data_IF_906082956556
#
_entry.id   IF_906082956556
#
_cell.length_a   1.000
_cell.length_b   1.000
_cell.length_c   1.000
_cell.angle_alpha   90.00
_cell.angle_beta   90.00
_cell.angle_gamma   90.00
#
_symmetry.space_group_name_H-M   'P 1'
#
loop_
_entity.id
_entity.type
_entity.pdbx_description
1 polymer ?
#
# COMPACT_ATOMS: atom_id res chain seq x y z
N UNK A 1 -28.45 25.21 -3.08
CA UNK A 1 -27.43 24.30 -2.15
C UNK A 1 -27.66 22.63 -1.54
N UNK A 2 -28.87 22.23 -2.02
CA UNK A 2 -29.01 20.85 -1.79
C UNK A 2 -28.35 19.94 -2.93
N UNK A 3 -28.27 20.45 -4.31
CA UNK A 3 -27.47 19.19 -5.56
C UNK A 3 -26.24 19.26 -5.55
N UNK A 4 -25.66 19.97 -5.31
CA UNK A 4 -23.97 20.04 -5.02
C UNK A 4 -23.58 19.04 -3.99
N UNK A 5 -24.25 19.43 -2.67
CA UNK A 5 -23.78 17.87 -1.53
C UNK A 5 -24.07 16.73 -2.36
N UNK A 6 -25.03 16.60 -2.91
CA UNK A 6 -25.64 14.84 -3.75
C UNK A 6 -24.18 14.83 -4.25
N UNK A 7 -23.57 15.38 -5.24
CA UNK A 7 -22.58 15.36 -6.11
C UNK A 7 -20.91 15.14 -5.46
N UNK A 8 -20.74 15.54 -4.17
CA UNK A 8 -19.55 15.04 -4.08
C UNK A 8 -19.75 13.63 -3.03
N UNK A 9 -20.70 13.08 -2.28
CA UNK A 9 -21.02 12.16 -1.76
C UNK A 9 -21.15 11.04 -3.17
N UNK A 10 -21.52 11.63 -3.71
CA UNK A 10 -21.73 10.39 -4.94
C UNK A 10 -19.90 10.39 -5.78
N UNK A 11 -19.48 11.18 -5.71
CA UNK A 11 -17.91 10.55 -5.98
C UNK A 11 -17.14 9.90 -4.99
N UNK A 12 -17.89 9.59 -3.68
CA UNK A 12 -16.72 8.71 -2.66
C UNK A 12 -17.85 7.63 -2.81
N UNK A 13 -18.75 7.59 -2.96
CA UNK A 13 -19.55 6.48 -3.48
C UNK A 13 -19.01 5.64 -4.76
N UNK A 14 -18.67 7.01 -5.60
CA UNK A 14 -18.24 6.53 -6.55
C UNK A 14 -17.07 5.72 -6.81
N UNK A 15 -16.10 5.90 -5.51
CA UNK A 15 -14.66 5.27 -5.46
C UNK A 15 -15.75 3.50 -5.11
N UNK A 16 -16.81 3.55 -4.88
CA UNK A 16 -17.37 2.31 -4.67
C UNK A 16 -18.31 1.76 -5.62
N UNK A 17 -18.53 2.82 -6.06
CA UNK A 17 -20.12 3.01 -7.07
C UNK A 17 -20.25 3.57 -8.46
N UNK A 18 -19.24 3.37 -9.10
CA UNK A 18 -19.02 3.41 -10.29
C UNK A 18 -18.77 2.10 -11.06
N UNK A 19 -18.65 1.27 -10.45
CA UNK A 19 -19.19 -0.47 -10.47
C UNK A 19 -20.53 -0.10 -11.18
N UNK A 20 -20.96 -0.12 -12.25
CA UNK A 20 -22.29 -0.58 -13.03
C UNK A 20 -23.19 -1.72 -12.27
N UNK A 21 -24.03 -1.28 -11.49
CA UNK A 21 -24.76 -2.09 -10.69
C UNK A 21 -25.11 -3.36 -11.58
N UNK A 22 -25.42 -3.46 -13.10
CA UNK A 22 -25.78 -4.43 -13.91
C UNK A 22 -24.69 -5.25 -14.57
N UNK A 23 -23.07 -4.62 -13.98
CA UNK A 23 -21.87 -5.64 -14.34
C UNK A 23 -21.72 -6.76 -13.33
N UNK A 24 -22.37 -6.84 -12.37
CA UNK A 24 -22.59 -8.21 -11.51
C UNK A 24 -24.03 -9.02 -11.91
N UNK A 25 -24.88 -9.03 -12.68
CA UNK A 25 -25.37 -9.28 -13.05
C UNK A 25 -25.39 -10.94 -13.67
N UNK A 26 -23.96 -11.38 -13.50
CA UNK A 26 -23.79 -12.77 -13.27
C UNK A 26 -22.55 -13.45 -12.32
N UNK A 27 -22.33 -12.10 -11.65
CA UNK A 27 -21.81 -12.65 -10.30
C UNK A 27 -21.96 -12.20 -8.85
N UNK A 28 -21.85 -13.11 -8.11
CA UNK A 28 -22.65 -12.49 -6.77
C UNK A 28 -21.40 -12.10 -5.30
N UNK A 29 -21.91 -10.67 -4.91
CA UNK A 29 -20.78 -10.51 -4.40
C UNK A 29 -21.31 -10.74 -2.61
N UNK A 30 -20.70 -11.56 -2.19
CA UNK A 30 -20.99 -12.75 -0.76
C UNK A 30 -21.07 -11.32 0.00
N UNK A 31 -19.94 -10.65 0.09
CA UNK A 31 -19.82 -9.97 1.27
C UNK A 31 -21.23 -8.61 1.55
N UNK A 32 -21.89 -9.17 0.54
CA UNK A 32 -23.42 -7.96 0.70
C UNK A 32 -24.22 -8.94 1.12
N UNK A 33 -23.92 -9.97 1.54
CA UNK A 33 -24.54 -10.81 3.00
C UNK A 33 -24.54 -11.30 4.16
N UNK A 34 -23.58 -9.99 4.52
CA UNK A 34 -23.18 -9.80 5.62
C UNK A 34 -22.74 -8.44 5.67
N UNK A 35 -23.35 -8.01 7.78
CA UNK A 35 -23.44 -7.02 8.04
C UNK A 35 -22.56 -6.93 8.44
N UNK A 36 -21.41 -5.60 8.55
CA UNK A 36 -20.40 -5.15 9.55
C UNK A 36 -20.83 -4.97 11.07
N UNK A 37 -20.13 -5.82 11.58
CA UNK A 37 -20.56 -5.80 12.87
C UNK A 37 -19.99 -4.27 13.69
N UNK A 38 -20.98 -3.73 14.29
CA UNK A 38 -20.18 -1.72 14.27
C UNK A 38 -19.37 -2.15 15.58
N UNK A 39 -19.65 -3.48 16.36
CA UNK A 39 -19.17 -3.91 17.80
C UNK A 39 -17.79 -4.54 17.45
N UNK A 40 -17.55 -5.61 16.56
CA UNK A 40 -16.95 -6.60 16.35
C UNK A 40 -15.11 -5.73 16.21
N UNK A 41 -14.81 -5.01 15.56
CA UNK A 41 -14.18 -4.23 16.11
C UNK A 41 -14.66 -2.82 16.81
N UNK A 42 -14.25 -2.90 18.39
CA UNK A 42 -14.17 -1.77 18.86
C UNK A 42 -14.07 -0.52 18.37
N UNK A 43 -15.80 -0.11 18.24
CA UNK A 43 -15.02 0.81 17.29
C UNK A 43 -14.23 1.89 17.60
N UNK A 44 -13.16 2.42 16.56
CA UNK A 44 -12.07 2.81 16.79
C UNK A 44 -12.74 4.06 16.37
N UNK A 45 -13.38 4.89 16.94
CA UNK A 45 -13.85 6.38 17.23
C UNK A 45 -12.78 7.27 17.20
N UNK A 46 -11.93 7.66 16.33
CA UNK A 46 -11.20 8.47 16.42
C UNK A 46 -11.23 9.55 16.81
N UNK A 47 -12.62 10.03 16.10
CA UNK A 47 -13.86 11.62 16.02
C UNK A 47 -13.54 12.27 17.47
N UNK A 48 -13.29 11.67 18.32
CA UNK A 48 -13.18 12.02 19.89
C UNK A 48 -11.77 11.43 20.37
N UNK A 49 -10.67 11.35 19.71
CA UNK A 49 -9.15 11.87 20.45
C UNK A 49 -9.09 10.67 20.63
N UNK A 50 -9.34 9.77 21.57
CA UNK A 50 -9.03 8.79 22.84
C UNK A 50 -9.16 6.86 22.00
N UNK A 51 -9.04 6.29 20.82
CA UNK A 51 -8.81 5.16 20.94
C UNK A 51 -6.99 4.19 21.07
N UNK A 52 -7.11 4.23 22.27
CA UNK A 52 -5.38 3.52 22.48
C UNK A 52 -5.59 2.36 21.30
N UNK A 53 -3.95 2.06 20.86
CA UNK A 53 -3.85 1.19 20.29
C UNK A 53 -4.26 -0.13 21.17
N UNK A 54 -4.61 -1.21 20.41
CA UNK A 54 -4.27 -2.61 20.64
C UNK A 54 -3.12 -3.35 21.32
N UNK A 55 -3.32 -3.48 22.52
CA UNK A 55 -1.88 -4.10 23.39
C UNK A 55 -0.78 -4.83 22.30
N UNK A 56 -1.19 -5.58 21.52
CA UNK A 56 -0.41 -6.64 20.40
C UNK A 56 0.06 -5.47 19.22
N UNK A 57 -0.52 -4.12 19.46
CA UNK A 57 0.28 -3.21 17.81
C UNK A 57 1.21 -2.58 17.80
N UNK A 58 2.01 -2.69 19.05
CA UNK A 58 3.87 -2.63 18.96
C UNK A 58 4.15 -4.04 18.51
N UNK A 59 4.30 -5.15 18.56
CA UNK A 59 4.18 -6.47 18.14
C UNK A 59 3.90 -6.72 16.58
N UNK A 60 2.28 -6.19 16.22
CA UNK A 60 2.46 -6.14 14.76
C UNK A 60 2.94 -5.25 13.86
N UNK A 61 2.97 -3.94 14.34
CA UNK A 61 4.02 -3.19 14.02
C UNK A 61 5.36 -3.49 13.41
N UNK A 62 6.10 -3.94 14.08
CA UNK A 62 7.44 -4.31 14.24
C UNK A 62 7.16 -5.92 12.69
N UNK A 63 6.33 -6.54 13.32
CA UNK A 63 6.16 -7.78 12.32
C UNK A 63 5.94 -7.66 10.92
N UNK A 64 4.75 -6.25 10.76
CA UNK A 64 4.80 -5.73 9.26
C UNK A 64 5.96 -5.36 8.78
N UNK A 65 6.67 -4.41 9.71
CA UNK A 65 7.94 -3.86 8.91
C UNK A 65 8.64 -4.86 8.87
N UNK A 66 9.19 -6.18 9.61
CA UNK A 66 9.80 -6.94 8.91
C UNK A 66 9.04 -7.64 7.51
N UNK A 67 7.96 -7.85 7.90
CA UNK A 67 7.57 -8.45 6.11
C UNK A 67 7.42 -7.67 5.17
N UNK A 68 7.05 -6.00 5.45
CA UNK A 68 7.53 -5.16 4.53
C UNK A 68 8.89 -5.24 3.95
N UNK A 69 9.39 -5.06 4.78
CA UNK A 69 11.47 -5.19 4.23
C UNK A 69 11.83 -6.35 3.29
N UNK A 70 11.48 -7.44 3.52
CA UNK A 70 11.62 -8.99 3.14
C UNK A 70 10.79 -9.04 1.74
N UNK A 71 9.49 -8.67 1.54
CA UNK A 71 8.59 -8.02 0.48
C UNK A 71 9.24 -7.33 -0.56
N UNK A 72 10.02 -6.60 0.23
CA UNK A 72 10.83 -5.30 -0.86
C UNK A 72 11.96 -5.98 -1.47
N UNK A 73 12.89 -6.83 -1.00
CA UNK A 73 13.57 -7.69 -1.25
C UNK A 73 13.45 -8.66 -2.17
N UNK A 74 12.13 -9.53 -2.14
CA UNK A 74 11.83 -10.57 -3.11
C UNK A 74 11.26 -10.25 -4.03
N UNK A 75 10.76 -8.74 -4.23
CA UNK A 75 10.48 -7.74 -5.54
C UNK A 75 11.23 -7.38 -6.30
N UNK A 76 12.65 -7.07 -5.41
CA UNK A 76 14.05 -6.94 -6.11
C UNK A 76 14.62 -7.76 -6.63
N UNK A 77 14.68 -9.27 -6.02
CA UNK A 77 14.94 -10.25 -6.74
C UNK A 77 14.31 -10.71 -7.80
N UNK A 78 12.50 -10.44 -8.41
CA UNK A 78 12.20 -11.18 -9.25
C UNK A 78 12.43 -9.55 -10.62
N UNK A 79 12.89 -8.56 -10.17
CA UNK A 79 12.85 -7.80 -11.24
C UNK A 79 14.15 -6.80 -11.07
N UNK A 80 15.33 -7.10 -11.61
CA UNK A 80 16.61 -7.02 -11.50
C UNK A 80 16.90 -5.34 -12.10
N UNK A 81 17.60 -4.53 -11.97
CA UNK A 81 17.68 -3.35 -12.62
C UNK A 81 16.56 -2.76 -13.52
N UNK A 82 15.68 -2.46 -12.53
CA UNK A 82 14.26 -1.71 -12.46
C UNK A 82 13.79 -1.38 -11.20
N UNK A 83 12.97 -0.26 -11.23
CA UNK A 83 12.34 0.47 -10.13
C UNK A 83 11.05 -0.02 -9.95
N UNK A 84 11.04 -0.37 -8.92
CA UNK A 84 10.34 -1.28 -8.10
C UNK A 84 9.18 -0.26 -6.64
N UNK A 85 8.07 -0.73 -6.73
CA UNK A 85 7.06 -0.31 -5.79
C UNK A 85 6.47 -1.20 -5.91
N UNK A 86 6.03 -0.91 -4.40
CA UNK A 86 4.66 -2.24 -3.75
C UNK A 86 4.70 -1.71 -2.30
N UNK A 87 2.98 -1.88 -2.14
CA UNK A 87 2.50 -1.68 -0.88
C UNK A 87 2.13 -2.90 0.06
N UNK A 88 3.45 -3.08 0.93
CA UNK A 88 3.38 -4.22 1.71
C UNK A 88 2.60 -4.33 3.12
N UNK A 89 1.82 -3.15 3.29
CA UNK A 89 0.68 -3.30 4.11
C UNK A 89 -0.39 -3.71 3.99
N UNK A 90 -0.33 -3.04 2.50
CA UNK A 90 -1.81 -3.80 2.23
C UNK A 90 -1.83 -5.59 2.08
N UNK A 91 -0.56 -5.89 1.08
CA UNK A 91 -0.43 -7.38 0.99
C UNK A 91 -0.49 -7.86 2.65
N UNK A 92 -0.25 -7.45 3.77
CA UNK A 92 0.23 -7.85 5.35
C UNK A 92 -0.90 -7.90 5.57
N UNK A 93 -2.36 -6.82 5.49
CA UNK A 93 -3.88 -7.08 5.38
C UNK A 93 -4.09 -8.05 4.84
N UNK A 94 -4.16 -8.53 3.47
CA UNK A 94 -4.80 -9.43 3.05
C UNK A 94 -4.33 -10.70 3.28
N UNK A 95 -3.02 -11.55 3.71
CA UNK A 95 -2.60 -12.13 4.08
C UNK A 95 -3.21 -12.52 5.70
N UNK A 96 -3.27 -11.93 6.74
CA UNK A 96 -4.03 -11.44 7.70
C UNK A 96 -5.51 -11.69 7.46
N UNK A 97 -6.25 -11.03 6.79
CA UNK A 97 -7.78 -11.91 6.36
C UNK A 97 -7.81 -12.94 5.68
N UNK A 98 -6.75 -13.59 5.24
CA UNK A 98 -6.52 -15.11 4.51
C UNK A 98 -6.49 -15.86 5.66
N UNK A 99 -5.36 -15.74 6.68
CA UNK A 99 -5.68 -16.27 7.73
C UNK A 99 -6.56 -16.82 8.69
N UNK A 100 -7.78 -16.00 8.23
CA UNK A 100 -9.16 -16.24 9.16
C UNK A 100 -9.81 -17.66 8.09
N UNK A 101 -9.24 -17.96 7.24
CA UNK A 101 -10.23 -19.20 6.46
C UNK A 101 -8.91 -20.03 6.38
N UNK A 102 -8.02 -20.09 6.97
CA UNK A 102 -6.89 -20.89 7.00
C UNK A 102 -6.60 -22.10 8.07
N UNK A 103 -6.23 -23.58 7.95
CA UNK A 103 -5.97 -24.08 9.12
C UNK A 103 -4.92 -24.79 8.79
N UNK A 104 -4.70 -25.53 10.07
CA UNK A 104 -3.40 -26.63 9.80
C UNK A 104 -2.07 -25.71 9.48
N UNK A 105 -1.10 -26.15 8.66
CA UNK A 105 0.46 -25.70 8.68
C UNK A 105 -0.04 -24.40 7.32
N UNK A 106 -1.05 -24.53 6.71
CA UNK A 106 -1.52 -23.17 5.81
C UNK A 106 -1.72 -21.98 6.83
N UNK A 107 -2.85 -22.33 7.62
CA UNK A 107 -2.67 -20.87 8.96
C UNK A 107 -1.44 -20.59 9.03
N UNK A 108 -0.14 -21.97 10.13
CA UNK A 108 0.79 -21.62 10.54
C UNK A 108 1.89 -20.56 9.60
N UNK A 109 1.85 -21.09 7.96
CA UNK A 109 2.85 -20.09 7.25
C UNK A 109 3.03 -18.62 7.19
N UNK A 110 1.22 -18.61 7.34
CA UNK A 110 0.92 -17.35 7.19
C UNK A 110 1.46 -16.46 8.28
N UNK A 111 0.93 -16.91 9.78
CA UNK A 111 0.81 -16.42 10.98
C UNK A 111 2.64 -16.11 11.18
N UNK A 112 3.30 -16.86 10.58
CA UNK A 112 5.19 -16.79 11.03
C UNK A 112 5.32 -15.82 9.99
N UNK A 113 4.68 -15.07 9.06
CA UNK A 113 5.78 -14.14 8.10
C UNK A 113 5.19 -13.00 9.11
N UNK A 114 4.01 -13.03 10.12
CA UNK A 114 4.12 -11.79 11.15
C UNK A 114 4.41 -12.20 12.80
N UNK A 115 5.78 -12.90 12.80
CA UNK A 115 6.18 -13.36 14.33
C UNK A 115 5.32 -14.52 15.08
N UNK A 116 4.62 -15.31 14.16
CA UNK A 116 3.54 -16.20 15.22
C UNK A 116 2.17 -15.12 15.85
N UNK A 117 2.26 -13.71 15.80
CA UNK A 117 1.01 -13.31 16.28
C UNK A 117 -0.64 -14.57 15.71
N UNK A 118 -1.42 -14.20 16.37
CA UNK A 118 -2.43 -14.93 16.34
C UNK A 118 -3.55 -14.27 15.50
N UNK A 119 -4.24 -15.18 14.56
CA UNK A 119 -5.51 -14.22 13.79
C UNK A 119 -6.06 -13.18 14.09
N UNK A 120 -6.79 -13.60 15.73
CA UNK A 120 -7.13 -12.34 16.26
C UNK A 120 -6.50 -10.72 16.71
N UNK A 121 -4.98 -11.09 17.08
CA UNK A 121 -4.20 -10.05 17.01
C UNK A 121 -3.82 -9.72 15.83
N UNK A 122 -4.07 -10.27 14.36
CA UNK A 122 -3.83 -9.71 13.15
C UNK A 122 -5.31 -9.26 12.82
N UNK A 123 -6.30 -9.49 13.48
CA UNK A 123 -7.57 -9.07 13.06
C UNK A 123 -8.15 -7.36 14.07
N UNK A 124 -7.40 -7.60 15.01
CA UNK A 124 -7.78 -6.27 15.61
C UNK A 124 -6.22 -5.33 15.22
N UNK A 125 -5.17 -5.58 15.22
CA UNK A 125 -4.31 -4.64 14.70
C UNK A 125 -4.70 -3.99 13.41
N UNK A 126 -4.69 -5.17 12.86
CA UNK A 126 -4.70 -4.63 11.24
C UNK A 126 -6.12 -4.10 10.88
N UNK A 127 -7.44 -3.90 11.11
CA UNK A 127 -8.50 -3.19 11.61
C UNK A 127 -8.06 -1.72 12.37
N UNK A 128 -7.66 -1.77 13.46
CA UNK A 128 -6.87 -0.52 14.12
C UNK A 128 -6.11 0.52 13.17
N UNK A 129 -5.04 -0.23 12.62
CA UNK A 129 -4.31 0.01 11.20
C UNK A 129 -5.01 0.85 9.94
N UNK A 130 -5.99 -0.32 9.68
CA UNK A 130 -6.48 0.56 8.53
C UNK A 130 -7.79 1.55 8.83
N UNK A 131 -8.13 1.23 9.76
CA UNK A 131 -8.89 2.35 10.25
C UNK A 131 -8.27 4.38 10.66
N UNK A 132 -7.18 4.03 11.40
CA UNK A 132 -6.05 5.25 11.07
C UNK A 132 -5.55 5.68 9.25
N UNK A 133 -5.55 4.71 8.76
CA UNK A 133 -5.64 5.43 7.25
C UNK A 133 -6.62 5.89 6.52
N UNK A 134 -7.72 5.34 6.99
CA UNK A 134 -8.98 5.92 6.33
C UNK A 134 -9.63 7.41 7.29
N UNK A 135 -9.21 7.23 8.44
CA UNK A 135 -9.45 8.65 9.00
C UNK A 135 -9.20 9.68 8.58
N UNK A 136 -7.81 9.81 7.82
CA UNK A 136 -7.15 11.20 7.22
C UNK A 136 -8.04 11.62 6.07
N UNK A 137 -8.77 10.43 5.58
CA UNK A 137 -8.68 10.61 3.97
C UNK A 137 -10.66 11.14 4.70
N UNK A 138 -11.64 10.93 5.42
CA UNK A 138 -12.71 11.40 5.90
C UNK A 138 -12.55 13.00 6.36
N UNK A 139 -11.47 13.28 7.00
CA UNK A 139 -11.07 14.53 7.62
C UNK A 139 -11.16 15.75 6.56
N UNK A 140 -10.25 15.14 5.35
CA UNK A 140 -9.93 16.10 4.31
C UNK A 140 -11.82 16.56 3.61
N UNK A 141 -12.51 15.17 3.61
CA UNK A 141 -13.76 15.34 2.80
C UNK A 141 -14.83 16.95 3.33
N UNK A 142 -14.53 17.08 4.60
CA UNK A 142 -15.48 18.35 5.09
C UNK A 142 -14.98 19.58 4.85
N UNK A 143 -13.95 19.73 4.02
CA UNK A 143 -13.14 21.13 3.29
C UNK A 143 -14.32 21.18 2.24
N UNK A 144 -14.35 22.78 1.74
CA UNK A 144 -15.08 23.38 0.97
C UNK A 144 -14.71 22.90 -0.42
N UNK A 145 -16.26 22.09 -1.24
CA UNK A 145 -15.53 21.70 -2.88
C UNK A 145 -15.43 23.08 -3.78
N UNK A 146 -15.53 24.57 -3.22
CA UNK A 146 -14.74 25.72 -3.84
C UNK A 146 -13.76 25.62 -3.94
N UNK A 147 -12.59 24.98 -3.08
CA UNK A 147 -11.09 24.75 -3.07
C UNK A 147 -10.79 23.83 -3.55
N UNK A 148 -11.14 22.94 -4.34
CA UNK A 148 -10.31 21.69 -4.76
C UNK A 148 -9.84 21.67 -5.63
N UNK A 149 -8.15 21.40 -5.02
CA UNK A 149 -6.91 20.99 -5.64
C UNK A 149 -7.26 19.27 -5.21
N UNK A 150 -7.21 18.35 -6.76
CA UNK A 150 -6.52 16.80 -6.74
C UNK A 150 -5.56 16.50 -5.04
N UNK A 151 -4.79 17.06 -5.17
CA UNK A 151 -3.51 17.21 -4.04
C UNK A 151 -4.24 17.79 -2.48
N UNK A 152 -5.24 18.70 -2.54
CA UNK A 152 -5.95 18.95 -1.47
C UNK A 152 -6.98 17.92 -0.19
N UNK A 153 -6.74 16.95 -0.95
CA UNK A 153 -7.28 15.65 0.09
C UNK A 153 -6.44 14.47 0.49
N UNK A 154 -4.84 14.58 1.92
CA UNK A 154 -4.87 13.52 2.15
C UNK A 154 -5.42 12.11 2.07
N UNK A 155 -5.09 11.47 1.65
CA UNK A 155 -5.73 10.18 0.55
C UNK A 155 -5.09 9.04 0.86
N UNK A 156 -5.27 7.73 1.99
CA UNK A 156 -4.86 6.45 1.99
C UNK A 156 -5.86 5.76 1.76
N UNK A 157 -6.21 4.95 0.50
CA UNK A 157 -7.15 3.55 0.67
C UNK A 157 -6.55 2.23 0.33
N UNK A 158 -6.71 1.45 0.97
CA UNK A 158 -6.12 -0.55 0.93
C UNK A 158 -7.42 -1.04 1.02
N UNK A 159 -7.20 -1.58 0.10
CA UNK A 159 -8.42 -2.22 -0.53
C UNK A 159 -8.00 -4.42 -0.45
N UNK A 160 -8.84 -4.75 0.24
CA UNK A 160 -8.60 -6.24 -0.41
C UNK A 160 -9.63 -6.93 -0.77
N UNK A 161 -9.26 -7.67 -2.25
CA UNK A 161 -10.78 -8.35 -2.61
C UNK A 161 -10.49 -9.80 -3.10
N UNK A 162 -11.52 -10.34 -2.83
CA UNK A 162 -11.62 -12.12 -2.69
C UNK A 162 -12.60 -12.27 -3.96
N UNK A 163 -11.70 -13.13 -4.75
CA UNK A 163 -12.42 -13.45 -5.90
C UNK A 163 -12.50 -15.24 -5.67
N UNK A 164 -13.92 -15.69 -6.30
CA UNK A 164 -14.19 -17.08 -5.63
C UNK A 164 -15.15 -17.90 -6.80
N UNK A 165 -13.98 -18.82 -7.38
CA UNK A 165 -15.45 -19.71 -8.14
C UNK A 165 -16.37 -19.95 -7.92
N UNK A 166 -17.51 -19.84 -8.65
CA UNK A 166 -19.02 -20.26 -8.52
C UNK A 166 -18.94 -21.77 -7.80
N UNK A 167 -17.99 -22.34 -8.03
CA UNK A 167 -17.91 -23.96 -7.56
C UNK A 167 -17.89 -24.32 -6.20
N UNK A 168 -17.98 -23.14 -5.45
CA UNK A 168 -17.30 -22.84 -4.05
C UNK A 168 -18.19 -22.24 -3.05
N UNK A 169 -18.32 -22.83 -1.68
CA UNK A 169 -19.32 -21.83 -0.99
C UNK A 169 -18.41 -21.96 -0.18
N UNK A 170 -18.28 -20.67 0.29
CA UNK A 170 -17.74 -19.68 1.29
C UNK A 170 -18.37 -19.61 2.95
N UNK A 171 -18.18 -20.37 3.88
CA UNK A 171 -18.62 -20.10 5.20
C UNK A 171 -19.00 -18.39 5.63
N UNK A 172 -20.25 -18.44 6.32
CA UNK A 172 -20.54 -17.04 6.93
C UNK A 172 -19.80 -16.61 7.53
N UNK A 173 -19.08 -17.63 8.67
CA UNK A 173 -17.90 -17.48 9.11
C UNK A 173 -16.90 -16.04 9.53
N UNK A 174 -16.01 -16.88 8.26
CA UNK A 174 -15.68 -16.21 7.41
C UNK A 174 -16.02 -14.88 6.76
N UNK A 175 -16.80 -15.03 5.67
CA UNK A 175 -17.37 -13.87 5.37
C UNK A 175 -17.52 -12.52 6.42
N UNK A 176 -18.05 -12.46 7.54
CA UNK A 176 -18.27 -12.28 8.23
C UNK A 176 -17.08 -10.96 9.38
N UNK A 177 -16.18 -12.03 9.26
CA UNK A 177 -14.66 -11.66 9.43
C UNK A 177 -14.03 -11.09 8.83
N UNK A 178 -14.02 -11.22 7.44
CA UNK A 178 -13.85 -10.29 6.28
C UNK A 178 -14.61 -9.05 5.89
N UNK A 179 -15.73 -8.94 6.40
CA UNK A 179 -16.38 -7.61 6.39
C UNK A 179 -16.23 -6.55 7.78
N UNK A 180 -16.08 -7.86 9.12
CA UNK A 180 -16.08 -6.88 10.52
C UNK A 180 -14.08 -6.30 10.56
N UNK A 181 -14.01 -6.69 10.24
CA UNK A 181 -11.99 -6.35 10.52
C UNK A 181 -11.25 -5.69 8.94
N UNK A 182 -11.71 -6.11 8.08
CA UNK A 182 -10.97 -5.46 6.51
C UNK A 182 -11.92 -4.59 5.67
N UNK A 183 -12.89 -4.89 5.59
CA UNK A 183 -14.38 -4.23 4.85
C UNK A 183 -13.86 -5.33 3.42
N UNK A 184 -13.21 -5.99 3.44
CA UNK A 184 -12.63 -6.99 2.07
C UNK A 184 -14.00 -7.18 1.13
N UNK A 185 -14.01 -7.16 -0.02
CA UNK A 185 -14.93 -7.81 -0.49
C UNK A 185 -14.92 -8.94 -1.41
N UNK A 186 -15.60 -9.78 -1.52
CA UNK A 186 -15.81 -11.39 -1.30
C UNK A 186 -16.47 -11.43 -2.51
N UNK A 187 -15.94 -11.79 -3.70
CA UNK A 187 -17.18 -11.88 -5.08
C UNK A 187 -17.16 -13.28 -5.50
N UNK A 188 -18.43 -13.97 -6.12
CA UNK A 188 -18.33 -15.27 -6.62
C UNK A 188 -18.52 -14.79 -7.98
N UNK A 189 -17.57 -15.70 -8.62
CA UNK A 189 -17.13 -15.67 -10.03
C UNK A 189 -17.69 -17.16 -11.04
N UNK A 190 -18.00 -16.98 -12.14
CA UNK A 190 -17.34 -18.29 -13.40
C UNK A 190 -16.37 -17.79 -13.77
N UNK A 191 -15.02 -18.59 -13.66
CA UNK A 191 -14.31 -18.54 -14.04
C UNK A 191 -13.92 -18.90 -15.71
N UNK A 192 -14.40 -19.45 -16.38
CA UNK A 192 -14.94 -19.90 -17.60
C UNK A 192 -15.52 -18.73 -18.46
N UNK A 193 -16.13 -17.74 -17.66
CA UNK A 193 -16.95 -16.29 -18.40
C UNK A 193 -15.91 -15.76 -19.41
N UNK A 194 -16.30 -15.94 -20.80
CA UNK A 194 -15.53 -14.76 -21.39
C UNK A 194 -14.96 -13.09 -21.21
N UNK A 195 -16.39 -12.78 -20.58
CA UNK A 195 -16.06 -11.33 -19.95
C UNK A 195 -15.72 -11.09 -18.30
N UNK A 196 -14.91 -12.41 -17.96
CA UNK A 196 -14.45 -11.94 -16.39
C UNK A 196 -13.84 -11.12 -16.41
N UNK A 197 -12.83 -10.65 -17.40
CA UNK A 197 -12.02 -10.00 -17.06
C UNK A 197 -12.64 -8.19 -17.54
N UNK A 198 -13.34 -8.15 -18.42
CA UNK A 198 -14.21 -6.51 -18.11
C UNK A 198 -15.09 -6.54 -17.03
N UNK A 199 -15.36 -7.98 -16.36
CA UNK A 199 -15.87 -7.72 -15.17
C UNK A 199 -15.22 -7.03 -13.83
N UNK A 200 -13.93 -7.30 -13.82
CA UNK A 200 -13.26 -7.20 -12.84
C UNK A 200 -12.20 -6.10 -13.31
N UNK A 201 -12.29 -5.69 -14.20
CA UNK A 201 -12.33 -4.10 -14.94
C UNK A 201 -12.70 -3.36 -13.91
N UNK A 202 -14.21 -3.37 -14.44
CA UNK A 202 -15.35 -2.52 -13.92
C UNK A 202 -15.44 -2.37 -12.20
N UNK A 203 -15.00 -3.69 -11.53
CA UNK A 203 -15.03 -3.71 -9.84
C UNK A 203 -13.86 -2.76 -10.18
N UNK A 204 -12.44 -2.83 -10.93
CA UNK A 204 -11.11 -2.43 -10.09
C UNK A 204 -11.07 -0.70 -11.00
N UNK A 205 -11.87 -0.51 -11.27
CA UNK A 205 -12.58 0.92 -11.84
C UNK A 205 -12.10 2.03 -11.41
N UNK A 206 -12.10 1.93 -10.05
CA UNK A 206 -11.62 2.82 -9.41
C UNK A 206 -10.03 2.99 -8.39
N UNK A 207 -9.82 2.30 -9.02
CA UNK A 207 -8.33 1.80 -8.55
C UNK A 207 -7.06 1.60 -9.55
N UNK A 208 -7.85 0.93 -11.11
CA UNK A 208 -7.05 1.18 -12.04
C UNK A 208 -7.93 0.25 -12.88
N UNK A 209 -8.35 1.15 -13.79
CA UNK A 209 -9.52 1.09 -14.93
C UNK A 209 -8.97 0.22 -16.06
N UNK A 210 -7.61 -0.11 -15.78
CA UNK A 210 -6.93 -0.84 -17.20
C UNK A 210 -6.38 -2.32 -16.51
N UNK A 211 -6.57 -2.59 -15.12
CA UNK A 211 -5.95 -3.29 -14.47
C UNK A 211 -6.73 -4.68 -14.80
N UNK A 212 -6.25 -5.99 -15.41
CA UNK A 212 -6.36 -7.20 -15.24
C UNK A 212 -5.84 -8.30 -14.62
N UNK A 213 -7.01 -9.14 -14.36
CA UNK A 213 -6.13 -10.06 -13.41
C UNK A 213 -6.26 -11.49 -14.42
N UNK A 214 -5.25 -12.35 -14.70
CA UNK A 214 -5.25 -13.52 -15.59
C UNK A 214 -5.76 -14.59 -15.04
N UNK A 215 -6.90 -15.24 -14.76
CA UNK A 215 -7.32 -16.54 -14.32
C UNK A 215 -7.78 -17.68 -14.98
N UNK A 216 -7.31 -18.51 -14.78
CA UNK A 216 -8.07 -19.88 -15.80
C UNK A 216 -9.00 -20.42 -15.28
N UNK A 217 -9.94 -21.01 -16.27
CA UNK A 217 -11.00 -21.62 -15.85
C UNK A 217 -10.89 -22.63 -14.98
N UNK A 218 -10.16 -23.10 -14.66
CA UNK A 218 -9.68 -24.22 -13.49
C UNK A 218 -8.85 -23.48 -12.37
N UNK A 219 -9.54 -22.14 -12.23
CA UNK A 219 -8.76 -21.92 -10.66
C UNK A 219 -9.56 -21.52 -9.55
N UNK A 220 -10.10 -21.49 -8.52
CA UNK A 220 -10.61 -21.76 -7.19
C UNK A 220 -10.57 -20.60 -6.87
N UNK A 221 -9.52 -19.34 -6.09
CA UNK A 221 -9.28 -18.49 -5.49
C UNK A 221 -8.32 -18.02 -5.77
N UNK A 222 -8.94 -16.12 -6.06
CA UNK A 222 -7.52 -15.35 -5.85
C UNK A 222 -7.49 -14.40 -5.35
N UNK A 223 -6.77 -13.79 -4.60
CA UNK A 223 -6.82 -12.23 -4.02
C UNK A 223 -6.38 -11.26 -4.54
N UNK A 224 -6.72 -10.05 -4.33
CA UNK A 224 -6.57 -8.96 -5.15
C UNK A 224 -6.17 -7.89 -4.06
N UNK A 225 -5.03 -7.11 -4.07
CA UNK A 225 -4.99 -5.61 -3.46
C UNK A 225 -4.46 -4.86 -4.07
N UNK A 226 -5.32 -3.51 -4.16
CA UNK A 226 -5.33 -2.36 -4.73
C UNK A 226 -5.10 -1.28 -3.64
N UNK A 227 -4.15 -0.33 -3.83
CA UNK A 227 -3.81 0.81 -2.54
C UNK A 227 -3.81 2.25 -3.33
N UNK A 228 -3.99 3.11 -2.79
CA UNK A 228 -3.69 4.65 -3.41
C UNK A 228 -2.97 5.90 -2.40
N UNK A 229 -3.04 6.26 -2.54
CA UNK A 229 -2.20 7.71 -1.76
C UNK A 229 -1.82 8.92 -2.36
N UNK A 230 -2.48 10.21 -1.59
CA UNK A 230 -2.36 11.38 -2.56
C UNK A 230 -2.13 12.09 -1.20
N UNK A 231 -1.05 13.05 -1.00
CA UNK A 231 -1.00 14.08 -0.31
C UNK A 231 0.22 15.10 -0.46
N UNK A 232 0.04 16.42 -0.05
CA UNK A 232 0.52 17.62 -0.60
C UNK A 232 2.34 17.19 0.38
N UNK A 233 3.18 17.76 0.68
CA UNK A 233 4.47 18.26 1.28
C UNK A 233 4.05 19.37 2.14
N UNK A 234 4.47 19.26 3.60
CA UNK A 234 4.14 20.01 4.78
C UNK A 234 5.31 20.94 4.25
N UNK A 235 6.60 20.59 3.74
CA UNK A 235 7.69 21.62 3.23
C UNK A 235 7.50 22.39 2.21
N UNK A 236 7.95 23.32 1.87
CA UNK A 236 8.06 24.44 0.07
C UNK A 236 9.50 23.88 -0.21
N UNK A 237 8.82 23.18 -1.64
CA UNK A 237 9.97 23.02 -2.50
C UNK A 237 10.32 24.11 -3.22
N UNK A 238 12.01 24.62 -3.44
CA UNK A 238 12.34 24.79 -4.60
C UNK A 238 12.92 23.64 -5.72
N UNK A 239 12.58 24.10 -7.01
CA UNK A 239 13.14 23.02 -8.16
C UNK A 239 14.47 23.21 -8.76
N UNK A 240 15.37 22.05 -9.04
CA UNK A 240 17.06 22.86 -9.34
C UNK A 240 16.62 21.63 -10.53
N UNK A 241 17.67 21.80 -11.99
CA UNK A 241 17.43 21.09 -12.95
C UNK A 241 19.28 20.23 -12.42
N UNK A 242 18.95 19.23 -12.59
CA UNK A 242 19.98 18.01 -12.78
C UNK A 242 20.25 17.18 -13.32
N UNK A 243 21.07 15.66 -12.58
CA UNK A 243 20.99 14.77 -13.70
C UNK A 243 20.48 13.66 -12.21
N UNK A 244 20.06 12.21 -13.15
CA UNK A 244 20.02 11.22 -12.33
C UNK A 244 20.49 10.14 -12.79
N UNK A 245 21.72 9.28 -12.03
CA UNK A 245 22.35 8.58 -12.53
C UNK A 245 21.85 6.82 -12.30
N UNK A 246 21.02 6.40 -12.72
CA UNK A 246 20.15 5.25 -12.72
C UNK A 246 21.21 4.11 -13.02
N UNK A 247 20.44 2.96 -13.32
CA UNK A 247 20.92 1.66 -13.92
C UNK A 247 21.46 1.54 -14.71
N UNK A 248 21.34 2.49 -16.04
CA UNK A 248 21.36 3.00 -17.39
C UNK A 248 22.34 4.08 -17.72
N UNK A 249 21.72 5.01 -18.62
CA UNK A 249 22.65 6.03 -19.12
C UNK A 249 22.23 7.24 -18.08
N UNK A 250 22.78 8.71 -17.79
CA UNK A 250 22.54 9.39 -16.65
C UNK A 250 21.18 10.39 -17.43
N UNK A 251 20.16 10.71 -17.02
CA UNK A 251 19.07 11.28 -17.65
C UNK A 251 19.16 12.76 -16.58
N UNK A 252 18.58 13.96 -17.42
CA UNK A 252 18.11 15.04 -16.84
C UNK A 252 16.78 15.06 -16.25
N UNK A 253 16.67 15.51 -15.33
CA UNK A 253 15.36 15.62 -13.83
C UNK A 253 15.40 16.36 -13.46
N UNK A 254 14.24 17.11 -13.05
CA UNK A 254 14.45 18.35 -11.99
C UNK A 254 13.98 17.71 -10.74
N UNK A 255 15.33 18.72 -10.07
CA UNK A 255 15.43 18.16 -8.49
C UNK A 255 14.22 19.40 -7.38
N UNK A 256 13.43 18.54 -6.77
CA UNK A 256 13.15 19.08 -5.38
C UNK A 256 13.87 19.39 -4.17
N UNK A 257 13.87 20.63 -3.82
CA UNK A 257 14.84 20.90 -2.35
C UNK A 257 14.48 21.65 -1.48
N UNK A 258 14.59 20.90 -0.18
CA UNK A 258 14.27 21.30 1.03
C UNK A 258 14.86 21.47 1.96
N UNK A 259 15.11 22.13 2.82
CA UNK A 259 15.55 21.53 4.52
C UNK A 259 15.22 20.40 4.99
N UNK A 260 15.46 19.61 5.04
CA UNK A 260 14.55 18.22 5.74
C UNK A 260 15.75 16.95 6.88
N UNK A 261 14.52 16.27 7.95
CA UNK A 261 15.38 16.20 8.45
C UNK A 261 16.08 15.16 8.10
N UNK A 262 17.15 14.98 9.14
CA UNK A 262 18.69 14.34 8.53
C UNK A 262 18.68 12.51 9.71
N UNK A 263 18.61 11.62 8.53
CA UNK A 263 19.14 10.44 9.06
C UNK A 263 20.30 9.89 8.74
N UNK A 264 21.24 9.14 9.44
CA UNK A 264 22.38 8.59 9.09
C UNK A 264 22.73 7.54 10.18
N UNK A 265 23.04 6.18 9.34
CA UNK A 265 23.36 4.67 10.72
C UNK A 265 25.07 4.88 9.84
N UNK A 266 25.68 3.47 10.54
CA UNK A 266 26.85 3.68 9.69
C UNK A 266 26.85 3.15 8.15
N UNK A 267 25.42 2.63 7.08
CA UNK A 267 25.90 1.66 6.43
C UNK A 267 24.92 2.49 5.22
N UNK A 268 23.99 3.74 5.70
CA UNK A 268 23.19 4.52 5.17
C UNK A 268 22.95 5.92 5.48
N UNK A 269 22.78 7.06 4.45
CA UNK A 269 21.96 7.62 5.00
C UNK A 269 20.95 8.46 4.37
N UNK A 270 19.79 9.20 4.86
CA UNK A 270 18.60 9.71 4.33
C UNK A 270 17.85 11.09 5.17
N UNK A 271 17.30 11.28 4.40
CA UNK A 271 15.73 11.87 4.91
C UNK A 271 14.53 11.45 5.46
N UNK A 272 13.51 12.60 6.13
CA UNK A 272 12.48 12.20 6.21
C UNK A 272 11.96 13.43 5.83
N UNK A 273 10.78 13.75 5.25
CA UNK A 273 10.03 14.31 4.80
C UNK A 273 8.37 14.27 4.84
N UNK A 274 7.98 15.35 5.63
CA UNK A 274 6.47 15.40 5.96
C UNK A 274 5.69 15.62 5.18
N UNK A 275 4.82 14.54 5.16
CA UNK A 275 3.64 15.11 3.96
C UNK A 275 2.76 16.04 5.11
N UNK A 276 1.24 17.08 4.04
CA UNK A 276 0.94 18.20 5.16
C UNK A 276 -0.45 17.43 5.97
N UNK A 277 -0.97 16.35 5.88
CA UNK A 277 -2.14 16.31 6.37
C UNK A 277 -2.44 14.69 6.50
N UNK A 278 -1.27 14.42 7.31
CA UNK A 278 -1.04 13.12 7.00
C UNK A 278 -1.38 12.25 8.73
N UNK A 279 -1.05 11.10 8.11
CA UNK A 279 -0.72 9.69 8.90
C UNK A 279 0.86 9.26 8.63
N UNK A 280 1.18 9.64 7.60
CA UNK A 280 2.14 9.33 6.71
C UNK A 280 3.72 10.38 6.60
N UNK A 281 5.32 9.72 6.72
CA UNK A 281 6.01 10.18 6.41
C UNK A 281 6.74 9.71 5.29
N UNK A 282 7.76 10.64 4.39
CA UNK A 282 8.36 10.09 3.66
C UNK A 282 10.06 10.27 3.91
N UNK A 283 10.15 8.69 3.92
CA UNK A 283 11.62 8.02 3.96
C UNK A 283 12.66 8.21 2.59
N UNK A 284 13.81 8.50 2.36
CA UNK A 284 14.49 8.39 1.12
C UNK A 284 15.93 8.46 1.70
N UNK A 285 16.70 6.79 1.31
CA UNK A 285 17.93 6.51 1.85
C UNK A 285 18.86 6.38 0.70
N UNK A 286 20.26 6.71 0.96
CA UNK A 286 21.26 6.16 -0.24
C UNK A 286 21.93 5.18 1.04
N UNK A 287 22.41 4.07 0.55
CA UNK A 287 23.27 3.74 0.90
C UNK A 287 25.10 4.19 0.88
N UNK A 288 25.69 3.96 2.46
CA UNK A 288 27.74 4.59 2.04
C UNK A 288 28.37 3.70 1.71
N UNK A 289 29.61 4.08 1.32
CA UNK A 289 30.50 3.41 1.04
C UNK A 289 30.44 2.65 0.07
N UNK A 290 30.01 3.27 -0.99
CA UNK A 290 29.96 2.61 -2.36
C UNK A 290 29.12 1.44 -2.51
N UNK A 291 28.52 1.10 -1.08
CA UNK A 291 27.22 -0.35 -1.55
C UNK A 291 25.80 0.26 -2.36
N UNK A 292 25.75 -0.86 -3.32
CA UNK A 292 24.94 -0.64 -4.43
C UNK A 292 23.17 -0.62 -3.23
N UNK A 293 21.98 -0.09 -3.43
CA UNK A 293 20.96 0.04 -3.08
C UNK A 293 20.54 -1.52 -3.16
N UNK A 294 20.47 -2.16 -4.54
CA UNK A 294 20.42 -3.58 -3.88
C UNK A 294 21.10 -4.20 -2.68
N UNK A 295 22.51 -4.18 -2.56
CA UNK A 295 23.55 -4.84 -1.84
C UNK A 295 22.57 -4.48 -0.22
N UNK A 296 22.26 -3.15 -0.24
CA UNK A 296 21.83 -2.52 0.98
C UNK A 296 20.28 -3.07 1.61
N UNK A 297 19.56 -2.91 0.49
CA UNK A 297 18.15 -3.66 0.73
C UNK A 297 18.54 -5.41 1.22
N UNK A 298 19.31 -5.96 0.23
CA UNK A 298 19.63 -7.46 0.89
C UNK A 298 19.36 -7.70 2.42
N UNK A 299 20.28 -6.49 3.03
CA UNK A 299 21.14 -6.93 4.32
C UNK A 299 19.55 -5.60 5.16
N UNK A 300 19.29 -4.97 4.68
CA UNK A 300 18.20 -4.13 5.84
C UNK A 300 17.34 -4.74 6.32
N UNK A 301 17.40 -5.20 7.61
CA UNK A 301 16.33 -5.58 8.70
C UNK A 301 15.78 -4.49 10.07
N UNK A 302 15.19 -5.14 10.81
CA UNK A 302 14.24 -3.85 11.19
C UNK A 302 15.01 -3.08 12.14
N UNK A 303 16.56 -3.91 12.87
CA UNK A 303 17.34 -3.29 13.13
C UNK A 303 17.92 -2.39 12.87
N UNK A 304 18.29 -1.93 11.13
CA UNK A 304 18.93 -1.37 10.94
C UNK A 304 17.70 -0.10 10.29
N UNK A 305 16.52 -0.57 9.99
CA UNK A 305 15.92 0.21 10.38
C UNK A 305 15.12 1.07 10.98
N UNK A 306 15.00 0.35 12.06
CA UNK A 306 14.84 1.21 13.32
C UNK A 306 15.76 2.04 13.83
N UNK A 307 17.43 1.97 13.32
CA UNK A 307 18.30 2.71 13.74
C UNK A 307 18.16 3.53 13.22
N UNK A 308 17.77 3.74 11.67
CA UNK A 308 17.58 4.65 10.77
C UNK A 308 17.00 5.74 11.37
N UNK A 309 15.72 5.40 11.54
CA UNK A 309 14.50 6.47 11.80
C UNK A 309 14.99 6.84 13.28
N UNK A 310 15.68 6.45 14.68
CA UNK A 310 15.59 6.58 16.06
C UNK A 310 17.14 7.46 15.64
N UNK A 311 18.02 7.41 14.39
CA UNK A 311 18.78 8.63 14.53
C UNK A 311 18.72 10.05 13.94
N UNK A 312 17.04 10.16 13.72
CA UNK A 312 16.93 11.85 13.67
C UNK A 312 16.68 12.21 15.06
N UNK A 313 17.56 13.48 14.66
CA UNK A 313 17.93 14.53 15.96
C UNK A 313 17.37 16.01 15.52
N UNK A 314 16.50 16.30 16.57
CA UNK A 314 15.50 17.85 16.36
C UNK A 314 16.90 18.52 15.98
N UNK A 315 16.15 19.40 15.22
CA UNK A 315 17.08 20.59 14.30
C UNK A 315 17.81 20.34 13.67
N UNK A 316 18.70 18.46 13.61
CA UNK A 316 19.60 18.32 12.55
C UNK A 316 18.74 17.95 11.06
N UNK A 317 18.89 19.12 10.33
CA UNK A 317 18.67 19.07 8.89
C UNK A 317 19.93 18.82 8.06
N UNK A 318 19.44 18.86 6.79
CA UNK A 318 20.08 18.52 5.50
C UNK A 318 19.44 19.46 4.73
N UNK A 319 20.01 19.96 3.47
CA UNK A 319 19.57 20.34 2.38
C UNK A 319 19.72 19.01 1.43
N UNK A 320 18.02 18.66 1.07
CA UNK A 320 17.97 17.48 0.53
C UNK A 320 17.57 17.87 -1.23
N UNK A 321 18.26 17.30 -1.99
CA UNK A 321 17.63 17.08 -3.53
C UNK A 321 17.31 15.63 -4.13
N UNK A 322 15.74 15.91 -3.91
CA UNK A 322 15.28 14.74 -4.61
C UNK A 322 14.75 14.35 -5.83
N UNK A 323 15.28 13.79 -6.51
CA UNK A 323 14.60 13.87 -7.93
C UNK A 323 13.03 13.94 -7.88
N UNK A 324 12.00 14.74 -8.85
CA UNK A 324 10.95 14.21 -9.36
C UNK A 324 10.82 13.17 -9.89
N UNK A 325 10.23 12.22 -9.86
CA UNK A 325 10.07 10.62 -10.40
C UNK A 325 8.77 10.45 -10.20
N UNK A 326 8.60 9.16 -11.51
CA UNK A 326 7.35 8.69 -11.71
C UNK A 326 7.56 7.20 -11.57
N UNK A 327 7.25 5.98 -11.14
CA UNK A 327 7.33 4.41 -11.07
C UNK A 327 5.36 4.42 -11.68
N UNK A 328 5.88 3.76 -13.03
CA UNK A 328 4.68 3.24 -14.08
C UNK A 328 4.35 1.60 -13.41
N UNK A 329 3.46 1.64 -12.73
CA UNK A 329 2.91 0.01 -12.42
C UNK A 329 2.28 -0.65 -13.30
N UNK A 330 2.03 -0.32 -14.15
CA UNK A 330 1.33 -1.04 -15.68
C UNK A 330 0.33 -1.14 -15.60
N UNK A 331 -0.32 -2.16 -16.77
CA UNK A 331 -1.79 -1.89 -16.84
C UNK A 331 -2.31 -3.70 -16.47
N UNK A 332 -0.99 -4.22 -15.78
CA UNK A 332 -1.67 -5.51 -15.45
C UNK A 332 -1.61 -6.00 -14.38
N UNK A 333 -2.33 -6.74 -13.46
CA UNK A 333 -2.27 -7.27 -12.22
C UNK A 333 -0.66 -8.21 -11.66
N UNK A 334 -0.33 -7.52 -10.93
CA UNK A 334 1.07 -7.89 -10.58
C UNK A 334 1.18 -9.39 -9.56
N UNK A 335 1.73 -10.57 -10.09
CA UNK A 335 1.66 -11.88 -8.80
C UNK A 335 2.62 -11.44 -8.19
N UNK A 336 2.22 -11.39 -6.98
CA UNK A 336 2.96 -11.68 -5.85
C UNK A 336 3.80 -12.84 -5.31
N UNK A 337 3.64 -14.04 -6.07
CA UNK A 337 3.22 -15.46 -5.64
C UNK A 337 4.79 -15.96 -5.42
N UNK A 338 6.22 -15.88 -6.56
CA UNK A 338 6.94 -15.95 -6.50
C UNK A 338 7.64 -15.02 -5.35
N UNK A 339 7.11 -13.71 -5.25
CA UNK A 339 7.94 -12.72 -4.09
C UNK A 339 7.87 -13.50 -2.25
N UNK A 340 6.28 -14.26 -2.84
CA UNK A 340 5.50 -14.36 -1.43
C UNK A 340 6.42 -16.02 -0.82
N UNK A 341 6.07 -16.75 -2.19
CA UNK A 341 6.98 -18.04 -1.89
C UNK A 341 8.89 -17.87 -1.66
N UNK A 342 9.59 -16.81 -1.71
CA UNK A 342 10.62 -16.26 -1.50
C UNK A 342 10.31 -15.77 -0.22
N UNK A 343 9.74 -15.23 0.76
CA UNK A 343 9.36 -14.71 1.89
C UNK A 343 8.63 -15.71 3.17
N UNK A 344 8.51 -17.47 1.99
CA UNK A 344 8.61 -19.05 2.95
C UNK A 344 6.81 -19.14 2.57
N UNK A 345 5.82 -18.49 1.81
CA UNK A 345 4.67 -18.62 2.08
C UNK A 345 4.71 -19.67 0.57
N UNK A 346 4.08 -20.99 0.98
CA UNK A 346 4.83 -22.20 -0.04
C UNK A 346 3.45 -23.52 0.26
N UNK A 347 2.92 -23.62 0.96
CA UNK A 347 1.71 -24.34 1.32
C UNK A 347 0.21 -23.40 1.14
N UNK A 348 0.27 -22.20 1.04
CA UNK A 348 -0.57 -21.67 0.78
C UNK A 348 -0.90 -21.62 -0.93
N UNK A 349 -0.34 -21.51 -1.67
CA UNK A 349 -0.48 -22.01 -3.47
C UNK A 349 -0.21 -23.10 -3.73
N UNK A 350 -0.44 -24.16 -3.00
CA UNK A 350 -0.58 -25.66 -2.95
C UNK A 350 -1.68 -26.58 -2.90
N UNK A 351 -1.77 -27.49 -3.69
CA UNK A 351 -3.01 -28.91 -2.99
C UNK A 351 -3.20 -29.13 -2.02
N UNK A 352 -2.01 -28.82 -1.28
CA UNK A 352 -1.83 -29.39 0.35
C UNK A 352 -2.54 -28.39 1.36
N UNK A 353 -3.10 -26.88 0.49
CA UNK A 353 -3.15 -25.79 1.39
C UNK A 353 -4.67 -26.41 2.16
N UNK A 354 -4.53 -25.85 3.02
CA UNK A 354 -6.11 -26.27 4.07
C UNK A 354 -6.55 -24.79 4.49
N UNK A 355 -7.78 -24.56 4.05
CA UNK A 355 -9.26 -23.39 3.78
C UNK A 355 -10.17 -23.98 4.54
N UNK A 356 -9.97 -24.90 5.45
CA UNK A 356 -11.16 -25.47 6.49
C UNK A 356 -12.12 -24.23 6.71
N UNK A 357 -11.59 -22.98 7.14
CA UNK A 357 -12.76 -21.88 7.68
C UNK A 357 -12.93 -21.40 6.91
N UNK A 358 -12.34 -21.45 5.43
CA UNK A 358 -13.25 -20.14 4.03
C UNK A 358 -14.32 -20.97 3.28
N UNK A 359 -13.72 -22.77 3.50
CA UNK A 359 -14.81 -23.79 2.72
C UNK A 359 -14.78 -24.89 3.29
N UNK A 360 -16.13 -25.38 3.67
CA UNK A 360 -16.20 -26.46 4.62
C UNK A 360 -16.10 -27.94 3.54
N UNK A 361 -15.68 -27.88 2.65
CA UNK A 361 -15.16 -28.85 2.19
C UNK A 361 -13.51 -29.14 1.74
N UNK A 362 -13.04 -28.20 2.12
CA UNK A 362 -11.82 -28.07 2.29
C UNK A 362 -10.94 -28.27 0.69
N UNK A 363 -11.49 -27.62 -0.48
CA UNK A 363 -11.07 -28.29 -1.65
C UNK A 363 -10.50 -26.43 -2.25
N UNK A 364 -10.59 -25.46 -1.81
CA UNK A 364 -10.55 -24.21 -2.23
C UNK A 364 -9.21 -24.72 -1.99
N UNK A 365 -8.12 -23.42 -3.15
CA UNK A 365 -6.75 -23.19 -3.64
C UNK A 365 -6.74 -22.19 -3.66
N UNK A 366 -5.74 -20.92 -2.98
CA UNK A 366 -5.22 -19.66 -3.24
C UNK A 366 -4.50 -19.97 -4.49
N UNK A 367 -5.04 -19.63 -6.00
CA UNK A 367 -4.06 -19.53 -7.42
C UNK A 367 -3.29 -18.55 -7.13
N UNK A 368 -2.96 -17.28 -7.06
CA UNK A 368 -2.73 -16.56 -6.57
C UNK A 368 -3.14 -14.95 -5.70
N UNK A 369 -1.89 -14.22 -5.68
CA UNK A 369 -2.14 -13.17 -4.54
C UNK A 369 -1.69 -12.19 -5.67
N UNK A 370 -2.48 -11.35 -6.23
CA UNK A 370 -2.25 -10.17 -7.12
C UNK A 370 -2.21 -8.86 -6.60
N UNK A 371 -1.02 -7.84 -6.53
CA UNK A 371 -1.29 -6.39 -6.57
C UNK A 371 -1.76 -5.70 -7.71
N UNK A 372 -2.63 -4.65 -7.59
CA UNK A 372 -2.98 -3.62 -8.49
C UNK A 372 -1.43 -2.69 -8.87
N UNK A 373 -0.85 -2.53 -8.99
CA UNK A 373 0.47 -2.48 -8.97
C UNK A 373 0.26 -0.75 -9.01
N UNK A 374 1.16 0.32 -7.59
CA UNK A 374 0.69 1.67 -7.76
C UNK A 374 1.59 2.33 -8.35
N UNK A 375 1.24 2.64 -9.66
CA UNK A 375 2.14 4.20 -10.24
C UNK A 375 2.34 5.06 -9.16
N UNK A 376 3.75 5.30 -8.82
CA UNK A 376 3.81 6.80 -8.29
C UNK A 376 4.69 7.60 -8.57
N UNK A 377 3.69 8.86 -8.57
CA UNK A 377 4.44 10.64 -8.89
C UNK A 377 4.84 11.67 -7.84
N UNK A 378 6.06 11.66 -7.72
CA UNK A 378 6.58 12.54 -6.44
C UNK A 378 7.41 13.59 -7.03
N UNK A 379 6.52 14.86 -6.98
CA UNK A 379 7.44 16.58 -7.58
C UNK A 379 7.22 17.08 -6.06
N UNK A 380 7.46 18.37 -6.32
CA UNK A 380 7.60 19.50 -5.44
C UNK A 380 6.16 19.84 -5.20
N UNK A 381 5.20 19.44 -5.73
CA UNK A 381 3.70 20.19 -5.40
C UNK A 381 3.17 18.80 -4.23
N UNK A 382 3.51 17.64 -4.20
CA UNK A 382 3.00 16.67 -3.38
C UNK A 382 3.45 15.32 -3.99
N UNK A 383 2.70 14.01 -3.49
CA UNK A 383 3.10 12.58 -3.84
C UNK A 383 1.52 12.27 -4.52
N UNK A 384 1.78 11.62 -5.17
CA UNK A 384 0.27 10.78 -6.08
C UNK A 384 0.88 9.35 -6.38
N UNK A 385 0.17 8.43 -5.43
CA UNK A 385 0.35 6.89 -5.80
C UNK A 385 -0.82 6.42 -5.97
N UNK A 386 -1.54 6.22 -7.10
CA UNK A 386 -2.82 5.76 -7.83
C UNK A 386 -2.34 4.32 -8.37
N UNK A 387 -3.56 3.55 -8.23
CA UNK A 387 -3.62 2.36 -9.19
C UNK A 387 -3.74 2.77 -10.83
N UNK A 388 -3.80 4.15 -11.00
CA UNK A 388 -4.67 5.07 -11.80
C UNK A 388 -3.21 5.28 -13.21
N UNK A 389 -3.61 5.18 -14.70
CA UNK A 389 -2.69 5.85 -15.46
C UNK A 389 -3.11 7.16 -15.47
N UNK A 390 -2.00 7.79 -15.24
CA UNK A 390 -1.75 9.03 -16.01
C UNK A 390 -2.11 10.06 -15.24
N UNK A 391 -1.80 10.64 -13.80
CA UNK A 391 -2.01 11.86 -13.38
C UNK A 391 -0.14 12.18 -13.48
N UNK A 392 0.25 12.53 -14.25
CA UNK A 392 1.06 13.67 -14.46
C UNK A 392 1.15 14.81 -13.66
N UNK A 393 1.80 14.46 -12.24
CA UNK A 393 1.73 16.47 -11.69
C UNK A 393 2.81 16.84 -12.25
N UNK A 394 3.08 18.04 -13.26
CA UNK A 394 3.72 18.65 -13.58
C UNK A 394 4.82 19.36 -12.53
N UNK A 395 5.66 19.88 -12.09
CA UNK A 395 6.43 20.35 -11.51
C UNK A 395 5.62 21.66 -11.17
N UNK A 396 5.37 22.41 -10.18
CA UNK A 396 4.24 23.89 -10.30
C UNK A 396 5.43 25.36 -10.38
N UNK A 397 6.50 24.96 -10.80
CA UNK A 397 7.35 25.82 -11.12
C UNK A 397 7.27 26.98 -10.21
N UNK A 398 6.25 27.35 -9.30
CA UNK A 398 6.26 28.58 -8.91
C UNK A 398 7.46 29.30 -8.39
N UNK A 399 8.49 30.20 -8.51
CA UNK A 399 9.61 30.81 -8.16
C UNK A 399 9.54 31.73 -6.85
N UNK A 400 8.81 30.87 -6.01
CA UNK A 400 9.17 31.54 -4.55
C UNK A 400 9.97 30.67 -4.00
N UNK A 401 11.19 31.37 -4.16
CA UNK A 401 12.64 30.94 -3.35
C UNK A 401 12.29 30.90 -1.75
N UNK A 402 12.70 29.39 -1.57
CA UNK A 402 12.80 28.69 -0.14
C UNK A 402 14.11 29.52 0.50
N UNK A 403 14.44 29.89 1.32
CA UNK A 403 15.53 30.06 2.56
C UNK A 403 16.02 28.95 2.91
N UNK A 404 16.76 28.09 2.24
CA UNK A 404 17.62 27.07 2.63
C UNK A 404 18.89 27.70 3.40
N UNK A 405 18.46 26.57 5.07
CA UNK A 405 19.82 27.23 6.37
C UNK A 405 20.59 26.22 6.03
N UNK A 406 20.19 24.79 6.01
CA UNK A 406 21.27 23.79 6.19
C UNK A 406 22.80 23.75 5.26
N UNK A 407 23.42 23.16 6.23
CA UNK A 407 25.09 23.41 5.47
C UNK A 407 25.55 22.08 4.94
N UNK A 408 24.63 21.54 4.99
CA UNK A 408 25.07 19.74 4.46
C UNK A 408 24.20 19.62 3.85
N UNK A 409 24.46 19.41 2.28
CA UNK A 409 23.27 18.45 1.15
C UNK A 409 23.55 17.26 1.16
N UNK A 410 22.63 16.74 0.91
CA UNK A 410 22.42 14.88 0.41
C UNK A 410 21.40 15.26 -0.70
N UNK A 411 22.03 14.80 -1.78
CA UNK A 411 21.53 14.26 -3.03
C UNK A 411 21.28 13.27 -3.61
N UNK A 412 20.02 12.66 -3.67
CA UNK A 412 19.69 11.34 -4.01
C UNK A 412 19.31 11.42 -6.10
N UNK A 413 21.05 11.83 -6.07
CA UNK A 413 21.42 11.43 -7.70
C UNK A 413 22.28 10.02 -8.58
N UNK A 414 21.44 9.70 -7.45
CA UNK A 414 21.84 7.77 -7.76
C UNK A 414 20.79 6.63 -7.28
N UNK A 415 20.39 5.54 -7.46
CA UNK A 415 19.77 4.57 -7.31
C UNK A 415 19.57 5.15 -5.43
N UNK A 416 18.17 4.97 -5.06
CA UNK A 416 18.02 4.92 -3.34
C UNK A 416 16.56 4.15 -3.28
N UNK A 417 16.70 3.85 -2.16
CA UNK A 417 15.36 3.41 -1.48
C UNK A 417 14.40 4.27 -0.90
N UNK A 418 13.32 4.36 -0.76
CA UNK A 418 12.24 5.18 -0.28
C UNK A 418 11.14 3.92 0.13
N UNK A 419 10.54 4.94 1.23
CA UNK A 419 9.50 4.40 2.04
C UNK A 419 8.27 5.40 2.18
N UNK A 420 7.35 5.20 2.60
CA UNK A 420 5.68 5.84 2.49
C UNK A 420 5.38 5.15 3.99
N UNK A 421 5.84 5.90 5.30
CA UNK A 421 5.48 4.91 6.69
C UNK A 421 4.75 5.55 7.93
N UNK A 422 3.83 4.83 8.04
CA UNK A 422 2.73 5.94 9.14
C UNK A 422 3.15 6.38 10.45
N UNK A 423 2.80 7.13 10.60
CA UNK A 423 3.75 8.46 11.47
C UNK A 423 4.15 7.59 12.77
N UNK A 424 3.16 6.67 13.46
CA UNK A 424 2.98 6.42 14.38
C UNK A 424 3.77 5.57 14.82
N UNK A 425 3.51 4.43 13.93
CA UNK A 425 3.50 2.79 14.12
C UNK A 425 5.03 2.44 13.16
N UNK A 426 5.46 3.79 12.42
CA UNK A 426 6.77 3.39 11.30
C UNK A 426 6.17 2.12 10.40
N UNK A 427 5.01 1.55 9.96
CA UNK A 427 4.61 0.43 9.15
C UNK A 427 5.13 1.05 7.56
N UNK A 428 5.57 0.46 6.91
CA UNK A 428 5.79 0.56 5.61
C UNK A 428 4.39 0.26 4.74
N UNK A 429 3.46 1.70 4.36
CA UNK A 429 2.43 1.95 3.49
C UNK A 429 2.96 1.13 2.41
N UNK A 430 3.79 1.79 1.67
CA UNK A 430 4.73 2.00 0.51
C UNK A 430 6.29 1.38 0.84
N UNK A 431 6.75 1.04 -0.05
CA UNK A 431 8.32 0.51 -0.35
C UNK A 431 8.45 0.54 -1.75
N UNK A 432 9.80 1.27 -1.68
CA UNK A 432 10.25 1.08 -3.16
C UNK A 432 11.89 1.34 -3.35
N UNK A 433 12.31 0.92 -4.53
CA UNK A 433 13.61 1.24 -5.14
C UNK A 433 13.52 2.20 -6.41
N UNK A 434 14.27 3.43 -6.74
CA UNK A 434 14.04 4.48 -7.88
C UNK A 434 15.84 4.07 -8.42
N UNK A 435 15.99 3.36 -9.75
CA UNK A 435 17.03 2.97 -10.01
C UNK A 435 16.91 3.37 -11.69
#
# INVERSE_FOLDING_TARGET
MKKVIALAAALLTALCACADPNAFSEGERLSDSVKKNQNAAETFNYADGASEPPTSYNNYANAVTDFSLKLLRKRLDVTPGKSVLCSPANTALTLSLLSNGASGDTKSEILLQFGGLSADDLNTCGSYFQSRMEEVAQTQRDKKAEDYDPLDGAHVSLLQNLTVSQNYDISASFLQKSADFYGADVIRVSFDDEKLEQKQRSLLSGYNANASVSADAGSSLYALTASSLTDKWLAKHTIEEGEFRGSGSAEKTSFMVSDESYLSTDAAEGIVAYTADNPLKFIAVVPKNGVSVQDYIDKLGNAEFDGLLNSMKAGKTVRAAIPCFSIDGGSKALSLRSALEGCGLHTVFTDDAHWKYMNITDRIKLDDLYELPPSVTVSDSGILAEAQTGGVIKPNGNDKQVTLNSKKELRFDKPFAFFFIDNESNIPVYAGVYQ
#
